data_IF_455459450359
#
_entry.id   IF_455459450359
#
_cell.length_a   1.000
_cell.length_b   1.000
_cell.length_c   1.000
_cell.angle_alpha   90.00
_cell.angle_beta   90.00
_cell.angle_gamma   90.00
#
_symmetry.space_group_name_H-M   'P 1'
#
loop_
_entity.id
_entity.type
_entity.pdbx_description
1 polymer ?
#
# COMPACT_ATOMS: atom_id res chain seq x y z
N UNK A 1 -45.79 25.30 -38.28
CA UNK A 1 -45.49 26.85 -38.91
C UNK A 1 -45.98 27.65 -37.77
N UNK A 2 -45.23 28.43 -37.00
CA UNK A 2 -44.65 29.80 -37.16
C UNK A 2 -43.71 30.46 -36.37
N UNK A 3 -42.55 30.07 -37.08
CA UNK A 3 -41.32 31.69 -36.90
C UNK A 3 -41.54 33.15 -36.09
N UNK A 4 -41.07 33.39 -35.68
CA UNK A 4 -40.81 34.87 -35.95
C UNK A 4 -39.75 35.16 -35.19
N UNK A 5 -38.59 36.11 -36.10
CA UNK A 5 -37.46 36.14 -35.81
C UNK A 5 -36.67 38.01 -35.19
N UNK A 6 -36.02 37.76 -34.47
CA UNK A 6 -34.60 38.77 -34.36
C UNK A 6 -35.36 40.35 -34.96
N UNK A 7 -34.94 41.25 -33.76
CA UNK A 7 -34.58 42.47 -33.63
C UNK A 7 -33.32 42.48 -32.93
N UNK A 8 -32.55 42.95 -33.26
CA UNK A 8 -31.21 43.83 -33.03
C UNK A 8 -31.25 44.87 -32.71
N UNK A 9 -30.93 45.98 -31.33
CA UNK A 9 -30.07 47.09 -31.51
C UNK A 9 -29.45 47.10 -29.80
N UNK A 10 -28.16 47.86 -30.64
CA UNK A 10 -27.37 48.57 -29.32
C UNK A 10 -28.49 49.71 -28.38
N UNK A 11 -27.62 49.27 -27.29
CA UNK A 11 -26.55 50.54 -26.70
C UNK A 11 -25.38 50.25 -25.23
N UNK A 12 -24.32 50.08 -25.47
CA UNK A 12 -23.88 50.24 -24.32
C UNK A 12 -23.83 51.31 -23.20
N UNK A 13 -24.22 51.91 -21.85
CA UNK A 13 -23.65 52.01 -20.99
C UNK A 13 -22.81 51.52 -19.77
N UNK A 14 -22.25 51.93 -19.47
CA UNK A 14 -21.04 51.36 -18.33
C UNK A 14 -21.33 51.43 -17.16
N UNK A 15 -21.28 50.77 -16.54
CA UNK A 15 -21.34 51.34 -14.60
C UNK A 15 -20.80 49.53 -13.88
N UNK A 16 -19.38 50.05 -13.60
CA UNK A 16 -18.52 49.49 -12.49
C UNK A 16 -19.43 49.32 -11.45
N UNK A 17 -19.62 48.01 -10.74
CA UNK A 17 -19.40 47.37 -9.46
C UNK A 17 -18.64 46.11 -9.25
N UNK A 18 -17.51 46.27 -8.59
CA UNK A 18 -17.12 44.87 -8.41
C UNK A 18 -17.01 44.47 -6.92
N UNK A 19 -17.89 43.29 -7.10
CA UNK A 19 -18.71 42.71 -6.24
C UNK A 19 -17.03 41.36 -6.69
N UNK A 20 -16.76 41.56 -6.06
CA UNK A 20 -15.10 40.27 -6.00
C UNK A 20 -16.03 39.20 -4.75
N UNK A 21 -17.22 38.29 -4.68
CA UNK A 21 -17.29 37.21 -3.92
C UNK A 21 -16.74 36.40 -4.33
N UNK A 22 -15.46 36.24 -4.08
CA UNK A 22 -14.22 35.06 -4.11
C UNK A 22 -15.32 33.94 -3.69
N UNK A 23 -16.18 33.10 -4.58
CA UNK A 23 -16.60 32.15 -3.74
C UNK A 23 -15.14 31.18 -3.84
N UNK A 24 -14.64 30.87 -2.35
CA UNK A 24 -14.23 29.96 -1.36
C UNK A 24 -14.45 28.70 -2.26
N UNK A 25 -14.09 28.11 -3.05
CA UNK A 25 -14.70 26.62 -3.17
C UNK A 25 -14.16 26.02 -2.32
N UNK A 26 -15.96 25.73 -1.44
CA UNK A 26 -16.06 24.37 -0.22
C UNK A 26 -15.23 23.52 -0.86
N UNK A 27 -14.49 22.82 -0.20
CA UNK A 27 -14.03 21.64 -0.38
C UNK A 27 -15.23 20.80 -0.04
N UNK A 28 -15.82 20.61 -1.14
CA UNK A 28 -17.51 19.74 -0.62
C UNK A 28 -17.04 18.16 -0.45
N UNK A 29 -17.04 17.70 0.88
CA UNK A 29 -16.27 16.50 1.86
C UNK A 29 -17.76 15.86 0.85
N UNK A 30 -16.88 14.71 0.02
CA UNK A 30 -17.79 13.65 -0.40
C UNK A 30 -18.32 13.21 0.61
N UNK A 31 -20.11 12.59 0.43
CA UNK A 31 -20.62 11.71 1.26
C UNK A 31 -19.71 10.64 1.59
N UNK A 32 -19.89 10.13 3.33
CA UNK A 32 -18.75 8.68 3.58
C UNK A 32 -19.13 7.47 2.75
N UNK A 33 -20.35 7.38 2.11
CA UNK A 33 -20.55 6.07 0.96
C UNK A 33 -19.17 6.21 -0.19
N UNK A 34 -19.28 7.32 -0.96
CA UNK A 34 -18.82 7.58 -1.94
C UNK A 34 -16.75 7.25 -1.63
N UNK A 35 -16.40 7.25 -0.90
CA UNK A 35 -15.08 6.84 0.36
C UNK A 35 -15.49 5.48 0.27
N UNK A 36 -15.85 4.90 0.66
CA UNK A 36 -16.41 3.51 0.85
C UNK A 36 -15.96 3.03 -0.07
N UNK A 37 -16.81 3.29 -1.56
CA UNK A 37 -16.37 2.80 -2.93
C UNK A 37 -15.42 3.29 -3.96
N UNK A 38 -14.42 4.25 -3.37
CA UNK A 38 -13.29 4.90 -3.98
C UNK A 38 -12.32 3.53 -3.54
N UNK A 39 -12.33 3.45 -1.81
CA UNK A 39 -11.39 2.33 -1.23
C UNK A 39 -11.42 0.88 -1.90
N UNK A 40 -12.67 0.78 -2.02
CA UNK A 40 -12.81 -0.74 -2.25
C UNK A 40 -12.59 -0.92 -3.92
N UNK A 41 -12.88 -0.17 -4.52
CA UNK A 41 -12.37 0.02 -5.86
C UNK A 41 -10.62 -0.28 -5.81
N UNK A 42 -10.07 0.53 -4.87
CA UNK A 42 -8.63 0.17 -5.21
C UNK A 42 -8.69 -1.29 -4.61
N UNK A 43 -9.19 -1.31 -4.09
CA UNK A 43 -8.86 -2.93 -3.15
C UNK A 43 -9.48 -3.94 -4.32
N UNK A 44 -10.23 -4.28 -5.43
CA UNK A 44 -10.67 -5.27 -5.99
C UNK A 44 -9.94 -4.65 -7.56
N UNK A 45 -9.23 -3.72 -7.50
CA UNK A 45 -8.42 -3.23 -8.79
C UNK A 45 -6.76 -3.55 -8.35
N UNK A 46 -6.60 -4.41 -6.91
CA UNK A 46 -5.10 -4.61 -7.22
C UNK A 46 -5.36 -6.38 -7.08
N UNK A 47 -6.04 -6.93 -7.23
CA UNK A 47 -6.64 -8.60 -7.17
C UNK A 47 -6.63 -8.54 -8.54
N UNK A 48 -6.53 -7.66 -9.82
CA UNK A 48 -5.88 -8.14 -11.21
C UNK A 48 -4.16 -8.22 -10.95
N UNK A 49 -3.85 -9.59 -11.48
CA UNK A 49 -3.00 -10.46 -11.44
C UNK A 49 -1.34 -9.37 -11.78
N UNK A 50 -1.47 -7.92 -12.45
CA UNK A 50 -0.05 -7.24 -12.44
C UNK A 50 -0.28 -6.51 -11.63
N UNK A 51 -1.16 -5.53 -10.76
CA UNK A 51 -1.78 -4.73 -10.20
C UNK A 51 -0.90 -4.81 -8.65
N UNK A 52 -1.13 -5.72 -7.45
CA UNK A 52 -0.24 -6.20 -6.59
C UNK A 52 0.92 -6.65 -6.87
N UNK A 53 1.92 -6.02 -6.45
CA UNK A 53 3.24 -6.69 -6.35
C UNK A 53 3.76 -8.18 -5.82
N UNK A 54 4.08 -9.07 -6.80
CA UNK A 54 4.24 -10.90 -5.85
C UNK A 54 5.00 -10.58 -4.53
N UNK A 55 4.55 -11.54 -4.10
CA UNK A 55 4.20 -11.66 -2.77
C UNK A 55 4.08 -10.41 -1.40
N UNK A 56 2.83 -9.86 -1.89
CA UNK A 56 2.35 -8.72 -1.30
C UNK A 56 1.09 -9.35 -1.19
N UNK A 57 0.64 -9.85 0.08
CA UNK A 57 -0.85 -9.79 0.44
C UNK A 57 -1.30 -9.36 1.27
N UNK A 58 -3.28 -8.57 1.05
CA UNK A 58 -3.52 -7.46 1.82
C UNK A 58 -4.84 -7.79 2.37
N UNK A 59 -5.34 -7.90 3.36
CA UNK A 59 -6.62 -7.70 3.98
C UNK A 59 -7.10 -6.11 4.25
N UNK A 60 -8.47 -5.36 3.94
CA UNK A 60 -8.69 -4.82 4.93
C UNK A 60 -9.28 -5.05 6.34
N UNK A 61 -9.20 -4.41 7.17
CA UNK A 61 -9.50 -4.53 8.74
C UNK A 61 -11.06 -4.70 8.25
N UNK A 62 -11.39 -5.43 9.63
CA UNK A 62 -13.03 -6.31 9.35
C UNK A 62 -13.86 -4.84 9.78
N UNK A 63 -13.42 -3.93 10.80
CA UNK A 63 -14.17 -2.73 11.32
C UNK A 63 -14.47 -1.66 10.33
N UNK A 64 -12.71 -1.28 9.49
CA UNK A 64 -12.88 -0.15 8.84
C UNK A 64 -11.93 -0.38 7.75
N UNK A 65 -12.39 0.21 6.72
CA UNK A 65 -11.80 0.32 5.22
C UNK A 65 -10.23 1.34 5.35
N UNK A 66 -10.17 2.12 6.04
CA UNK A 66 -9.21 3.16 6.30
C UNK A 66 -8.11 2.31 7.24
N UNK A 67 -8.08 1.03 7.15
CA UNK A 67 -6.81 -0.12 7.83
C UNK A 67 -6.62 -0.91 7.45
N UNK A 68 -5.79 -1.18 6.42
CA UNK A 68 -5.12 -2.58 5.77
C UNK A 68 -4.27 -3.19 6.33
N UNK A 69 -4.05 -4.54 6.32
CA UNK A 69 -3.04 -5.21 6.88
C UNK A 69 -2.50 -6.07 5.94
N UNK A 70 -1.15 -6.24 6.19
CA UNK A 70 -0.13 -6.69 4.69
C UNK A 70 0.75 -8.11 5.38
N UNK A 71 1.09 -8.81 4.44
CA UNK A 71 1.95 -9.27 4.58
C UNK A 71 3.33 -9.77 2.94
N UNK A 72 4.38 -8.97 3.52
CA UNK A 72 5.26 -8.90 2.46
C UNK A 72 5.90 -10.17 2.38
N UNK A 73 6.38 -11.09 1.56
CA UNK A 73 7.05 -12.09 1.48
C UNK A 73 8.47 -11.58 0.33
N UNK A 74 9.55 -11.97 1.14
CA UNK A 74 10.44 -11.53 0.28
C UNK A 74 11.73 -13.03 0.34
N UNK A 75 11.24 -13.45 -1.25
CA UNK A 75 12.25 -14.30 -1.78
C UNK A 75 13.33 -14.19 -2.21
N UNK A 76 13.93 -12.83 -2.17
CA UNK A 76 15.46 -12.59 -2.67
C UNK A 76 16.25 -11.21 -1.74
N UNK A 77 17.43 -10.98 -2.20
CA UNK A 77 17.90 -10.26 -1.18
C UNK A 77 18.72 -10.20 -0.11
N UNK A 78 18.76 -9.05 0.56
CA UNK A 78 19.59 -9.83 2.23
C UNK A 78 18.54 -10.19 3.33
N UNK A 79 17.20 -9.82 2.88
CA UNK A 79 16.04 -10.30 3.38
C UNK A 79 15.42 -11.54 2.74
N UNK A 80 15.66 -12.10 2.40
CA UNK A 80 15.20 -13.68 1.65
C UNK A 80 14.66 -14.09 2.53
N UNK A 81 13.43 -15.02 2.49
CA UNK A 81 13.16 -15.66 3.61
C UNK A 81 12.05 -15.53 4.69
N UNK A 82 12.51 -14.22 4.40
CA UNK A 82 11.89 -13.43 5.98
C UNK A 82 10.15 -12.89 5.18
N UNK A 83 8.86 -13.04 6.00
CA UNK A 83 7.81 -12.60 6.23
C UNK A 83 7.48 -11.40 7.00
N UNK A 84 6.82 -10.04 6.32
CA UNK A 84 6.91 -9.37 7.66
C UNK A 84 5.50 -8.66 7.06
N UNK A 85 5.18 -8.39 8.27
CA UNK A 85 3.53 -8.25 8.72
C UNK A 85 3.95 -6.56 8.76
N UNK A 86 2.44 -5.98 8.16
CA UNK A 86 2.54 -4.18 8.24
C UNK A 86 1.24 -3.83 8.19
N UNK A 87 1.21 -2.67 8.42
CA UNK A 87 -0.38 -2.44 8.53
C UNK A 87 -0.69 -1.19 7.82
N UNK A 88 -1.13 -0.29 6.51
CA UNK A 88 -1.72 0.89 5.92
C UNK A 88 -2.60 1.14 7.05
N UNK A 89 -2.66 2.67 7.23
CA UNK A 89 -3.48 3.61 7.80
C UNK A 89 -4.09 4.63 7.00
N UNK A 90 -5.05 4.88 6.33
CA UNK A 90 -5.66 5.50 5.04
C UNK A 90 -6.19 6.31 5.73
N UNK A 91 -5.43 8.20 5.46
CA UNK A 91 -6.11 9.13 6.50
C UNK A 91 -7.39 9.46 5.85
N UNK A 92 -8.11 10.35 6.33
CA UNK A 92 -9.70 10.89 5.82
C UNK A 92 -9.73 11.64 5.13
N UNK A 93 -8.13 12.14 4.71
CA UNK A 93 -8.05 12.96 3.58
C UNK A 93 -7.87 12.72 2.12
N UNK A 94 -7.05 10.74 2.60
CA UNK A 94 -7.03 10.60 0.89
C UNK A 94 -7.91 10.56 -0.26
N UNK A 95 -7.34 10.93 -1.17
CA UNK A 95 -5.74 10.93 -1.82
C UNK A 95 -5.33 12.30 -1.49
N UNK A 96 -5.85 13.05 -0.89
CA UNK A 96 -5.22 14.59 -0.77
C UNK A 96 -3.74 14.97 0.33
N UNK A 97 -4.20 13.56 1.15
CA UNK A 97 -3.35 12.92 1.98
C UNK A 97 -2.62 11.70 2.01
N UNK A 98 -1.43 11.38 2.02
CA UNK A 98 -0.71 10.20 2.16
C UNK A 98 -1.27 9.17 3.15
N UNK A 99 -1.10 8.27 2.59
CA UNK A 99 -1.74 6.93 3.67
C UNK A 99 -0.45 6.56 4.50
N UNK A 100 -0.32 6.13 5.92
CA UNK A 100 0.78 5.66 6.90
C UNK A 100 1.23 4.42 6.60
N UNK A 101 2.59 3.90 6.93
CA UNK A 101 2.79 2.32 6.96
C UNK A 101 3.59 2.06 8.54
N UNK A 102 3.59 0.90 8.99
CA UNK A 102 3.79 0.65 10.08
C UNK A 102 4.23 -0.85 10.05
N UNK A 103 5.68 -1.64 10.10
CA UNK A 103 5.64 -2.69 9.85
C UNK A 103 4.96 -3.41 12.09
N UNK A 104 4.83 -4.15 11.06
CA UNK A 104 4.45 -5.01 12.83
C UNK A 104 5.00 -6.44 12.97
N UNK A 105 6.30 -6.36 12.18
CA UNK A 105 7.55 -7.31 12.87
C UNK A 105 8.52 -6.16 12.64
N UNK A 106 9.33 -6.77 13.60
CA UNK A 106 10.57 -6.02 13.60
C UNK A 106 11.25 -5.95 12.48
N UNK A 107 12.00 -4.80 12.05
CA UNK A 107 12.87 -4.78 10.84
C UNK A 107 13.87 -4.04 10.82
N UNK A 108 14.77 -4.02 10.93
CA UNK A 108 16.10 -3.81 11.05
C UNK A 108 16.72 -2.89 9.34
N UNK A 109 16.06 -1.80 9.11
CA UNK A 109 15.98 -1.04 7.91
C UNK A 109 16.57 0.29 7.99
N UNK A 110 17.14 1.00 7.17
CA UNK A 110 17.66 2.21 7.13
C UNK A 110 15.90 3.22 6.90
N UNK A 111 15.21 2.94 6.44
CA UNK A 111 13.55 3.68 6.02
C UNK A 111 12.68 3.58 7.10
N UNK A 112 13.06 2.11 8.19
CA UNK A 112 11.95 1.95 9.65
C UNK A 112 12.59 2.03 10.86
N UNK A 113 12.11 3.00 11.68
CA UNK A 113 12.16 3.49 13.70
C UNK A 113 12.06 2.45 13.69
N UNK A 114 12.23 2.43 15.08
CA UNK A 114 12.03 1.36 16.08
C UNK A 114 10.78 1.44 16.62
N UNK A 115 9.52 2.01 16.22
CA UNK A 115 8.40 1.71 16.26
C UNK A 115 8.02 0.75 14.91
N UNK A 116 8.46 1.02 13.94
CA UNK A 116 8.05 -0.22 12.84
C UNK A 116 7.58 1.26 11.61
N UNK A 117 7.59 2.72 12.09
CA UNK A 117 7.15 3.44 10.43
C UNK A 117 8.16 3.64 9.57
N UNK A 118 7.49 3.29 8.43
CA UNK A 118 8.42 3.48 7.54
C UNK A 118 7.70 5.02 6.65
N UNK A 119 9.03 5.46 7.01
CA UNK A 119 9.21 6.57 5.73
C UNK A 119 9.03 6.78 4.33
N UNK A 120 8.27 7.66 3.46
CA UNK A 120 7.75 7.30 2.32
C UNK A 120 8.44 8.01 1.63
N UNK A 121 9.30 9.57 2.47
CA UNK A 121 10.39 10.60 1.51
C UNK A 121 11.19 10.04 0.30
N UNK A 122 11.55 9.03 0.69
CA UNK A 122 12.97 8.77 -1.02
C UNK A 122 11.35 8.14 -2.01
N UNK A 123 10.80 7.70 -1.73
CA UNK A 123 9.75 7.46 -3.15
C UNK A 123 8.86 8.46 -3.26
N UNK A 124 8.23 9.29 -2.47
CA UNK A 124 6.99 10.32 -2.64
C UNK A 124 8.15 11.38 -1.97
N UNK A 125 8.73 11.69 -1.97
CA UNK A 125 9.23 13.47 -1.72
C UNK A 125 7.96 14.62 -1.94
N UNK A 126 7.03 14.11 -2.38
CA UNK A 126 5.69 14.87 -2.27
C UNK A 126 4.64 14.00 -2.90
N UNK A 127 4.06 13.69 -1.89
CA UNK A 127 2.49 13.21 -2.14
C UNK A 127 2.05 13.81 -2.86
N UNK A 128 1.28 13.20 -4.71
CA UNK A 128 0.20 14.03 -5.38
C UNK A 128 -0.73 12.87 -5.02
N UNK A 129 -2.03 13.96 -5.00
CA UNK A 129 -3.29 13.67 -4.64
C UNK A 129 -4.01 13.10 -6.16
N UNK A 130 -4.42 12.12 -6.17
CA UNK A 130 -4.87 11.58 -7.75
C UNK A 130 -3.77 11.33 -8.79
N UNK A 131 -2.54 10.85 -8.18
CA UNK A 131 -1.58 10.71 -9.05
C UNK A 131 -0.81 9.21 -8.25
N UNK A 132 -0.68 9.50 -7.12
CA UNK A 132 -0.10 8.40 -6.22
C UNK A 132 -1.60 7.71 -5.27
N UNK A 133 -1.15 6.00 -5.54
CA UNK A 133 -2.39 5.47 -4.78
C UNK A 133 -1.66 4.42 -4.28
N UNK A 134 -2.87 3.29 -3.57
CA UNK A 134 -2.09 2.21 -2.97
C UNK A 134 -1.05 1.45 -3.56
N UNK A 135 -1.59 1.17 -4.86
CA UNK A 135 -0.75 0.29 -5.83
C UNK A 135 0.64 0.58 -5.64
N UNK A 136 0.84 2.25 -5.94
CA UNK A 136 2.42 2.82 -6.19
C UNK A 136 2.95 2.70 -4.42
N UNK A 137 1.79 2.99 -3.50
CA UNK A 137 2.83 2.57 -1.86
C UNK A 137 3.58 1.41 -1.90
N UNK A 138 2.46 0.39 -2.39
CA UNK A 138 2.38 -1.49 -2.37
C UNK A 138 3.57 -1.94 -3.12
N UNK A 139 4.21 -0.67 -4.24
CA UNK A 139 5.46 -1.15 -4.80
C UNK A 139 6.24 -0.77 -4.48
N UNK A 140 6.18 0.45 -4.03
CA UNK A 140 7.53 1.36 -3.04
C UNK A 140 7.85 0.01 -1.78
N UNK A 141 6.75 -0.08 -0.96
CA UNK A 141 6.82 -1.14 0.13
C UNK A 141 7.95 -2.37 -0.16
N UNK A 142 7.75 -2.80 -1.50
CA UNK A 142 8.31 -4.28 -1.94
C UNK A 142 9.74 -3.63 -1.94
N UNK A 143 10.15 -2.38 -2.87
CA UNK A 143 11.07 -1.47 -3.87
C UNK A 143 12.01 -1.31 -2.29
N UNK A 144 11.81 -1.13 -1.41
CA UNK A 144 12.81 -0.59 0.05
C UNK A 144 14.07 -1.90 0.11
N UNK A 145 13.23 -2.94 0.23
CA UNK A 145 14.41 -4.28 0.01
C UNK A 145 15.22 -4.13 -0.94
N UNK A 146 15.13 -3.50 -2.24
CA UNK A 146 15.64 -3.87 -3.64
C UNK A 146 17.68 -3.27 -3.08
N UNK A 147 18.49 -3.63 -3.53
CA UNK A 147 19.54 -2.79 -3.33
C UNK A 147 19.94 -2.46 -3.80
N UNK A 148 19.18 -1.37 -5.20
CA UNK A 148 18.89 -0.26 -5.90
C UNK A 148 18.58 0.86 -5.44
N UNK A 149 17.31 0.58 -4.23
CA UNK A 149 16.96 1.97 -3.31
C UNK A 149 17.92 1.93 -2.34
N UNK A 150 18.55 0.99 -1.51
CA UNK A 150 19.21 1.32 -0.92
C UNK A 150 20.40 1.69 -1.01
N UNK A 151 21.23 1.54 -2.12
CA UNK A 151 22.18 2.13 -2.53
C UNK A 151 22.32 3.51 -2.70
N UNK A 152 20.80 3.97 -3.09
CA UNK A 152 20.77 5.51 -3.72
C UNK A 152 20.36 6.16 -1.83
N UNK A 153 20.37 5.90 -0.92
CA UNK A 153 19.68 6.24 -0.11
C UNK A 153 20.86 7.70 0.19
N UNK A 154 20.16 8.68 1.01
CA UNK A 154 20.96 9.62 1.85
C UNK A 154 20.66 9.48 3.02
N UNK A 155 21.94 10.45 4.03
CA UNK A 155 21.08 10.39 5.50
C UNK A 155 19.91 10.79 5.91
N UNK A 156 19.34 12.08 5.54
CA UNK A 156 18.57 13.07 5.88
C UNK A 156 17.23 12.15 5.99
N UNK A 157 17.16 11.38 5.02
CA UNK A 157 15.89 10.62 4.77
C UNK A 157 15.76 8.88 5.59
N UNK A 158 17.09 8.90 6.13
CA UNK A 158 16.91 7.57 6.91
C UNK A 158 16.54 8.05 8.68
N UNK A 159 15.30 7.17 8.89
CA UNK A 159 14.89 6.51 9.89
C UNK A 159 15.91 6.13 10.79
N UNK A 160 16.45 5.14 10.66
CA UNK A 160 17.61 4.55 11.51
C UNK A 160 18.64 4.87 10.80
N UNK A 161 19.41 5.09 11.59
CA UNK A 161 20.81 6.13 11.55
C UNK A 161 22.18 4.73 11.51
N UNK A 162 21.75 3.92 12.36
CA UNK A 162 22.86 2.70 12.72
C UNK A 162 22.70 1.92 11.52
N UNK A 163 21.67 1.46 10.77
CA UNK A 163 21.36 0.42 9.48
C UNK A 163 22.02 1.17 8.48
N UNK A 164 21.30 2.43 8.57
CA UNK A 164 22.40 3.49 6.98
C UNK A 164 23.56 3.09 6.84
N UNK A 165 24.51 3.49 8.43
CA UNK A 165 25.82 3.54 9.03
C UNK A 165 25.99 2.66 9.02
N UNK A 166 26.12 1.43 9.29
CA UNK A 166 26.15 -0.37 8.78
C UNK A 166 26.30 -0.53 7.18
N UNK A 167 24.72 -0.28 6.77
CA UNK A 167 24.64 -0.91 5.14
C UNK A 167 26.30 0.17 4.20
N UNK A 168 26.68 1.64 4.90
CA UNK A 168 27.66 1.85 4.16
C UNK A 168 28.63 1.42 4.24
N UNK A 169 29.41 1.49 6.26
CA UNK A 169 30.72 1.09 6.20
C UNK A 169 31.09 -0.25 6.15
N UNK A 170 29.92 -1.33 7.33
CA UNK A 170 29.80 -2.48 7.09
C UNK A 170 29.14 -3.41 7.05
N UNK A 171 28.80 -3.49 5.32
CA UNK A 171 27.85 -4.08 4.55
C UNK A 171 27.63 -5.69 4.97
N UNK A 172 29.07 -6.13 6.05
CA UNK A 172 28.74 -7.36 6.53
C UNK A 172 27.66 -7.98 7.91
N UNK A 173 28.33 -7.02 8.73
CA UNK A 173 27.25 -6.44 10.16
C UNK A 173 25.56 -6.14 8.96
N UNK A 174 25.63 -5.31 8.22
CA UNK A 174 24.50 -5.25 7.76
C UNK A 174 23.93 -6.61 7.31
N UNK A 175 24.60 -6.87 6.45
CA UNK A 175 23.70 -8.19 5.78
C UNK A 175 23.16 -9.70 7.11
N UNK A 176 24.01 -9.59 8.39
CA UNK A 176 23.44 -10.69 8.96
C UNK A 176 22.72 -10.05 10.08
N UNK A 177 22.40 -8.66 10.14
CA UNK A 177 21.18 -7.92 11.03
C UNK A 177 19.85 -8.59 10.01
N UNK A 178 20.38 -8.43 8.84
CA UNK A 178 19.04 -8.19 8.02
C UNK A 178 18.37 -9.89 7.48
N UNK A 179 19.50 -10.57 7.87
CA UNK A 179 19.74 -12.06 7.96
C UNK A 179 18.68 -12.06 8.97
N UNK A 180 18.53 -12.32 10.36
CA UNK A 180 18.57 -12.19 11.66
C UNK A 180 17.14 -11.60 11.66
N UNK A 181 17.01 -10.78 11.08
CA UNK A 181 15.17 -10.50 11.17
C UNK A 181 14.55 -11.02 9.95
N UNK A 182 14.76 -11.43 9.04
CA UNK A 182 14.22 -12.65 8.22
C UNK A 182 14.11 -14.08 9.38
N UNK A 183 15.00 -14.29 9.49
CA UNK A 183 14.57 -15.87 10.37
C UNK A 183 13.38 -15.72 11.78
N UNK A 184 13.67 -14.70 12.03
CA UNK A 184 13.33 -13.84 13.62
C UNK A 184 11.40 -14.15 12.79
N UNK A 185 10.90 -13.54 12.15
CA UNK A 185 9.92 -13.42 11.06
C UNK A 185 9.45 -14.56 10.80
N UNK A 186 9.87 -15.71 10.67
CA UNK A 186 9.41 -16.78 10.49
C UNK A 186 9.33 -17.61 11.61
N UNK A 187 9.91 -17.46 12.58
CA UNK A 187 9.38 -18.65 13.85
C UNK A 187 8.01 -18.18 14.33
N UNK A 188 7.71 -19.30 14.76
CA UNK A 188 6.45 -19.47 15.18
C UNK A 188 5.42 -18.24 15.99
N UNK A 189 6.54 -18.01 17.11
CA UNK A 189 5.77 -16.91 17.84
C UNK A 189 6.20 -15.37 17.21
N UNK A 190 6.46 -15.15 16.40
CA UNK A 190 6.42 -13.91 15.16
C UNK A 190 5.05 -14.56 14.30
N UNK A 191 5.42 -15.46 13.35
CA UNK A 191 4.60 -15.98 12.33
C UNK A 191 3.07 -15.80 12.76
N UNK A 192 2.88 -16.96 13.72
CA UNK A 192 1.36 -17.08 14.47
C UNK A 192 1.14 -16.04 15.63
N UNK A 193 1.62 -14.98 16.17
CA UNK A 193 1.27 -14.05 16.44
C UNK A 193 0.20 -13.60 15.76
N UNK A 194 -1.29 -13.39 16.70
CA UNK A 194 -2.19 -12.68 16.03
C UNK A 194 -2.77 -11.81 16.57
N UNK A 195 -1.24 -10.28 16.54
CA UNK A 195 -1.54 -9.30 16.39
C UNK A 195 -1.70 -8.21 15.11
N UNK A 196 -2.80 -7.22 15.47
CA UNK A 196 -3.67 -6.88 16.26
C UNK A 196 -5.08 -7.82 16.01
N UNK A 197 -6.01 -8.10 16.89
CA UNK A 197 -6.94 -8.81 16.86
C UNK A 197 -7.94 -8.69 15.32
N UNK A 198 -8.33 -7.82 14.98
CA UNK A 198 -9.17 -7.31 13.81
C UNK A 198 -8.29 -7.29 12.40
N UNK A 199 -6.91 -7.81 12.30
CA UNK A 199 -6.11 -8.53 11.53
C UNK A 199 -6.89 -9.50 10.95
N UNK A 200 -7.28 -9.47 9.70
CA UNK A 200 -8.24 -10.94 9.11
C UNK A 200 -6.82 -11.83 8.26
N UNK A 201 -5.67 -11.41 8.34
CA UNK A 201 -4.73 -12.00 8.04
C UNK A 201 -4.14 -13.35 8.90
N UNK A 202 -4.35 -14.87 9.13
CA UNK A 202 -4.00 -15.87 10.05
C UNK A 202 -3.09 -17.06 9.36
N UNK A 203 -2.12 -16.67 9.80
CA UNK A 203 -0.95 -17.91 9.82
C UNK A 203 -1.14 -18.83 10.98
N UNK A 204 -1.69 -20.12 10.60
CA UNK A 204 -1.87 -21.49 11.00
C UNK A 204 -0.39 -22.90 10.83
N UNK A 205 0.09 -23.50 12.12
CA UNK A 205 0.77 -24.07 11.82
C UNK A 205 0.38 -25.30 10.66
N UNK A 206 0.59 -26.07 9.59
CA UNK A 206 0.37 -26.55 8.80
C UNK A 206 -0.27 -27.91 8.82
N UNK A 207 -1.67 -28.16 8.63
CA UNK A 207 -2.98 -28.96 8.92
C UNK A 207 -2.54 -29.95 8.08
N UNK A 208 -1.82 -31.36 7.68
CA UNK A 208 -2.00 -32.75 6.51
C UNK A 208 -3.35 -32.74 5.85
N UNK A 209 -4.61 -32.61 6.85
CA UNK A 209 -5.71 -33.08 6.68
C UNK A 209 -6.13 -32.31 5.76
N UNK A 210 -6.09 -30.27 5.76
CA UNK A 210 -6.54 -29.39 5.65
C UNK A 210 -5.78 -29.61 4.12
N UNK A 211 -4.99 -29.59 4.70
CA UNK A 211 -3.98 -29.50 2.81
C UNK A 211 -4.19 -30.41 1.82
N UNK A 212 -4.40 -31.21 2.44
CA UNK A 212 -4.70 -32.77 1.18
C UNK A 212 -6.35 -32.11 0.54
N UNK A 213 -7.51 -32.04 1.49
CA UNK A 213 -8.37 -31.56 1.15
C UNK A 213 -7.94 -30.33 0.13
N UNK A 214 -7.62 -29.19 -0.30
CA UNK A 214 -7.14 -28.28 -1.31
C UNK A 214 -6.70 -28.74 -1.94
N UNK A 215 -5.50 -29.51 -2.14
CA UNK A 215 -5.07 -30.12 -3.11
C UNK A 215 -6.01 -30.76 -4.15
N UNK A 216 -6.80 -31.97 -3.33
CA UNK A 216 -7.69 -32.84 -4.57
C UNK A 216 -8.54 -31.76 -5.47
N UNK A 217 -8.77 -30.82 -4.22
CA UNK A 217 -10.14 -30.18 -5.42
C UNK A 217 -9.04 -29.24 -6.31
N UNK A 218 -7.98 -28.63 -6.34
CA UNK A 218 -7.41 -27.59 -7.40
C UNK A 218 -6.80 -28.97 -8.19
N UNK A 219 -6.87 -30.73 -8.33
CA UNK A 219 -6.48 -31.42 -9.31
C UNK A 219 -7.74 -31.86 -9.75
N UNK A 220 -8.62 -31.78 -9.51
CA UNK A 220 -10.10 -31.98 -10.30
C UNK A 220 -10.27 -30.89 -10.88
N UNK A 221 -10.02 -29.35 -10.68
CA UNK A 221 -10.40 -28.14 -11.54
C UNK A 221 -9.48 -28.26 -13.08
N UNK A 222 -8.11 -28.47 -12.68
CA UNK A 222 -7.39 -28.75 -13.90
C UNK A 222 -8.10 -29.31 -15.11
N UNK A 223 -8.30 -30.89 -14.57
CA UNK A 223 -9.08 -31.93 -15.58
C UNK A 223 -10.11 -31.45 -16.36
N UNK A 224 -10.74 -30.42 -15.85
CA UNK A 224 -12.09 -30.03 -16.58
C UNK A 224 -12.08 -29.04 -18.04
N UNK A 225 -10.87 -28.54 -17.60
CA UNK A 225 -10.58 -26.93 -18.17
C UNK A 225 -9.72 -27.40 -19.90
N UNK A 226 -9.09 -28.74 -19.91
CA UNK A 226 -8.68 -29.41 -20.86
C UNK A 226 -9.28 -30.55 -21.48
N UNK A 227 -11.02 -30.66 -21.42
CA UNK A 227 -11.65 -31.67 -21.96
C UNK A 227 -12.83 -30.74 -22.68
N UNK A 228 -12.31 -29.40 -22.67
CA UNK A 228 -13.51 -28.28 -23.51
C UNK A 228 -12.35 -27.58 -24.89
N UNK A 229 -11.45 -28.84 -24.69
CA UNK A 229 -10.58 -27.90 -25.96
C UNK A 229 -10.26 -29.66 -27.02
N UNK A 230 -11.03 -30.26 -27.51
CA UNK A 230 -10.64 -31.55 -28.10
C UNK A 230 -12.58 -31.47 -28.69
#
# INVERSE_FOLDING_TARGET
MNTTTITSSSLLDDSDDNDEHGTTMEQINPPPCYRRYELLTEFMNLQNGSHCPLGIYLMPCAGTLNVWYGVLFLHQGLYSSGVFKFRIVIPDKYPSAAPSVTFLTDVFHPLIDSQGNLTLTPGFPVWRAHQDYLIHLLRYIKNIFKRSLLSSLSDPVCLDKEAYRLYRQDGNVFRKMAQQCAQLSITEFYLFDHFPNNNLIRFTPMNELVFGKLYSNHSHTTSDSLSLLQ
#
